data_IF_954872324993
#
_entry.id   IF_954872324993
#
_cell.length_a   1.000
_cell.length_b   1.000
_cell.length_c   1.000
_cell.angle_alpha   90.00
_cell.angle_beta   90.00
_cell.angle_gamma   90.00
#
_symmetry.space_group_name_H-M   'P 1'
#
loop_
_entity.id
_entity.type
_entity.pdbx_description
1 polymer ?
#
# COMPACT_ATOMS: atom_id res chain seq x y z
N UNK A 1 17.24 20.20 14.37
CA UNK A 1 15.62 21.13 15.45
C UNK A 1 14.51 20.69 14.50
N UNK A 2 14.40 19.95 13.92
CA UNK A 2 13.08 19.65 12.65
C UNK A 2 12.27 18.54 13.66
N UNK A 3 12.47 17.54 14.51
CA UNK A 3 11.78 16.44 15.33
C UNK A 3 10.38 16.89 16.00
N UNK A 4 10.25 18.21 16.68
CA UNK A 4 9.08 18.32 17.19
C UNK A 4 7.74 18.68 16.73
N UNK A 5 8.08 19.43 15.58
CA UNK A 5 7.57 20.24 14.34
C UNK A 5 6.75 19.23 13.68
N UNK A 6 7.34 18.21 13.98
CA UNK A 6 6.50 17.12 12.77
C UNK A 6 5.59 16.35 13.90
N UNK A 7 5.95 15.93 15.09
CA UNK A 7 4.48 15.12 15.87
C UNK A 7 3.66 16.19 16.73
N UNK A 8 3.91 17.67 16.75
CA UNK A 8 3.11 18.76 17.27
C UNK A 8 1.94 18.98 16.00
N UNK A 9 2.34 19.00 14.99
CA UNK A 9 1.42 19.41 13.80
C UNK A 9 0.38 18.43 13.37
N UNK A 10 1.00 16.68 13.54
CA UNK A 10 0.36 15.72 12.99
C UNK A 10 -0.41 14.99 14.17
N UNK A 11 -0.34 14.72 15.51
CA UNK A 11 -0.53 13.90 16.39
C UNK A 11 -0.59 14.69 17.95
N UNK A 12 -0.85 16.20 17.67
CA UNK A 12 -1.24 16.68 18.98
C UNK A 12 -0.43 16.65 20.34
N UNK A 13 0.94 17.20 19.61
CA UNK A 13 2.18 17.23 21.36
C UNK A 13 2.80 16.24 22.10
N UNK A 14 2.99 16.80 22.98
CA UNK A 14 3.95 16.16 23.96
C UNK A 14 3.77 15.02 24.08
N UNK A 15 2.70 14.66 24.76
CA UNK A 15 1.42 13.43 25.58
C UNK A 15 2.01 12.02 24.73
N UNK A 16 1.70 12.43 23.51
CA UNK A 16 1.87 10.72 22.48
C UNK A 16 3.31 10.14 22.68
N UNK A 17 4.69 11.11 22.50
CA UNK A 17 5.58 11.05 22.58
C UNK A 17 6.33 10.49 23.58
N UNK A 18 5.54 11.00 24.87
CA UNK A 18 5.72 10.40 26.49
C UNK A 18 4.81 8.92 26.71
N UNK A 19 3.62 8.90 25.90
CA UNK A 19 3.11 7.42 25.83
C UNK A 19 4.06 5.86 25.19
N UNK A 20 4.21 6.83 23.71
CA UNK A 20 4.88 5.77 22.77
C UNK A 20 6.15 5.75 23.52
N UNK A 21 7.00 6.56 24.21
CA UNK A 21 8.19 6.12 24.91
C UNK A 21 7.58 5.59 26.19
N UNK A 22 6.96 5.55 26.94
CA UNK A 22 6.48 4.30 28.16
C UNK A 22 6.24 3.10 27.77
N UNK A 23 5.43 2.94 26.12
CA UNK A 23 5.48 1.64 26.02
C UNK A 23 7.21 0.86 25.59
N UNK A 24 7.57 1.38 24.65
CA UNK A 24 8.94 1.29 24.70
C UNK A 24 9.42 0.58 25.58
N UNK A 25 9.53 1.45 27.15
CA UNK A 25 10.29 1.36 27.99
C UNK A 25 9.50 0.35 28.86
N UNK A 26 8.47 -0.50 28.69
CA UNK A 26 7.22 -1.17 29.38
C UNK A 26 7.97 -2.42 28.65
N UNK A 27 8.28 -2.76 27.34
CA UNK A 27 9.05 -3.64 25.99
C UNK A 27 10.05 -3.99 26.72
N UNK A 28 10.55 -2.68 27.39
CA UNK A 28 12.25 -3.48 27.68
C UNK A 28 12.11 -3.80 28.95
N UNK A 29 11.02 -3.76 30.01
CA UNK A 29 11.30 -3.78 30.96
C UNK A 29 10.69 -5.25 31.83
N UNK A 30 9.53 -5.97 31.18
CA UNK A 30 8.67 -6.49 31.24
C UNK A 30 8.77 -7.79 31.43
N UNK A 31 9.23 -8.32 30.15
CA UNK A 31 9.50 -9.57 29.82
C UNK A 31 8.15 -10.65 29.31
N UNK A 32 6.90 -10.02 29.10
CA UNK A 32 5.91 -9.46 28.25
C UNK A 32 6.32 -9.28 27.02
N UNK A 33 6.00 -10.08 25.86
CA UNK A 33 6.54 -9.75 24.90
C UNK A 33 6.39 -8.12 24.33
N UNK A 34 6.93 -8.01 22.76
CA UNK A 34 7.03 -6.23 22.34
C UNK A 34 5.05 -6.06 21.92
N UNK A 35 4.79 -5.46 23.01
CA UNK A 35 3.49 -4.60 22.70
C UNK A 35 3.98 -3.77 21.22
N UNK A 36 3.09 -4.09 20.49
CA UNK A 36 3.17 -3.82 19.02
C UNK A 36 2.10 -2.56 19.16
N UNK A 37 3.00 -1.19 18.26
CA UNK A 37 2.10 -0.38 18.40
C UNK A 37 1.82 0.35 17.14
N UNK A 38 0.62 0.60 16.75
CA UNK A 38 -0.37 0.52 15.62
C UNK A 38 -0.49 2.08 15.02
N UNK A 39 -0.26 3.26 13.99
CA UNK A 39 -1.03 4.29 14.04
C UNK A 39 -2.04 4.07 12.42
N UNK A 40 -3.26 4.30 12.99
CA UNK A 40 -4.28 4.32 11.38
C UNK A 40 -4.74 5.73 11.31
N UNK A 41 -4.75 5.58 9.82
CA UNK A 41 -5.19 7.32 9.09
C UNK A 41 -6.17 7.21 8.62
N UNK A 42 -7.34 7.28 9.38
CA UNK A 42 -8.57 7.36 8.78
C UNK A 42 -9.08 8.58 7.89
N UNK A 43 -8.14 9.27 7.38
CA UNK A 43 -8.32 10.34 6.63
C UNK A 43 -8.95 10.51 4.75
N UNK A 44 -9.61 11.15 4.57
CA UNK A 44 -10.56 11.09 3.58
C UNK A 44 -9.27 12.15 2.46
N UNK A 45 -8.62 11.56 1.48
CA UNK A 45 -7.98 12.20 0.83
C UNK A 45 -6.33 11.56 0.12
N UNK A 46 -5.71 11.71 -0.34
CA UNK A 46 -4.28 11.50 -1.09
C UNK A 46 -3.27 11.09 -0.38
N UNK A 47 -3.92 10.92 1.41
CA UNK A 47 -2.09 11.52 2.54
C UNK A 47 -1.30 9.87 1.61
N UNK A 48 -1.71 8.69 1.13
CA UNK A 48 -0.95 7.60 0.84
C UNK A 48 -0.18 7.70 -0.13
N UNK A 49 -0.41 8.76 -1.48
CA UNK A 49 -0.48 8.80 -2.54
C UNK A 49 0.71 9.91 -2.40
N UNK A 50 0.46 10.73 -1.95
CA UNK A 50 1.58 11.80 -1.94
C UNK A 50 2.27 11.52 -1.41
N UNK A 51 4.60 11.26 -2.25
CA UNK A 51 5.03 10.37 -1.64
C UNK A 51 5.75 11.50 -0.58
N UNK A 52 6.03 12.66 -0.31
CA UNK A 52 5.98 13.16 0.33
C UNK A 52 5.58 13.20 2.08
N UNK A 53 4.30 12.76 1.76
CA UNK A 53 3.18 12.40 2.94
C UNK A 53 3.54 10.50 3.45
N UNK A 54 3.74 10.50 2.46
CA UNK A 54 4.14 8.60 3.00
C UNK A 54 5.88 8.70 3.33
N UNK A 55 6.65 9.33 3.05
CA UNK A 55 7.62 9.41 3.49
C UNK A 55 7.95 9.81 5.01
N UNK A 56 6.73 10.87 5.09
CA UNK A 56 6.46 10.82 6.72
C UNK A 56 6.02 10.35 7.43
N UNK A 57 5.00 9.15 7.11
CA UNK A 57 4.82 7.73 7.59
C UNK A 57 5.59 6.90 7.63
N UNK A 58 6.46 6.79 6.77
CA UNK A 58 7.83 5.66 7.05
C UNK A 58 8.59 6.15 8.07
N UNK A 59 9.00 7.35 7.78
CA UNK A 59 9.66 7.99 8.96
C UNK A 59 9.51 7.76 10.58
N UNK A 60 7.84 8.09 10.68
CA UNK A 60 7.32 7.70 11.92
C UNK A 60 8.08 6.20 12.43
N UNK A 61 8.00 5.68 11.31
CA UNK A 61 8.12 3.53 11.26
C UNK A 61 9.62 3.61 11.98
N UNK A 62 10.12 4.16 11.11
CA UNK A 62 11.73 4.32 10.90
C UNK A 62 12.43 5.15 11.94
N UNK A 63 11.72 5.50 12.98
CA UNK A 63 12.00 6.12 14.01
C UNK A 63 11.86 5.75 15.60
N UNK A 64 11.08 4.54 15.19
CA UNK A 64 10.87 3.41 16.48
C UNK A 64 9.51 3.85 17.20
N UNK A 65 8.98 4.96 16.49
CA UNK A 65 7.72 5.58 17.52
C UNK A 65 6.45 4.41 17.57
N UNK A 66 5.87 4.02 15.99
CA UNK A 66 5.28 2.96 15.86
C UNK A 66 5.65 2.22 15.21
N UNK A 67 5.29 0.58 14.97
CA UNK A 67 5.66 -0.37 14.70
C UNK A 67 4.82 -0.50 13.58
N UNK A 68 3.80 0.20 13.16
CA UNK A 68 3.48 0.31 11.49
C UNK A 68 2.63 1.64 11.59
N UNK A 69 2.29 1.90 10.23
CA UNK A 69 1.57 3.30 9.91
C UNK A 69 0.55 2.50 8.61
N UNK A 70 -0.53 2.59 9.17
CA UNK A 70 -1.65 2.09 8.14
C UNK A 70 -2.12 3.38 7.49
N UNK A 71 -2.24 3.93 6.38
CA UNK A 71 -3.25 4.99 5.89
C UNK A 71 -3.49 4.63 4.33
N UNK A 72 -4.94 4.87 4.08
CA UNK A 72 -5.82 4.94 2.70
C UNK A 72 -5.62 6.05 2.06
N UNK A 73 -5.06 5.06 0.68
CA UNK A 73 -4.52 6.15 -0.76
C UNK A 73 -5.26 6.43 -1.36
N UNK A 74 -7.07 6.18 -1.07
CA UNK A 74 -8.48 6.25 -1.79
C UNK A 74 -8.47 8.04 -1.77
N UNK A 75 -8.96 8.48 -2.86
CA UNK A 75 -10.08 9.86 -2.29
C UNK A 75 -11.08 10.25 -1.57
N UNK A 76 -11.78 9.08 -1.13
CA UNK A 76 -12.58 9.04 -0.44
C UNK A 76 -12.70 7.64 0.94
N UNK A 77 -12.76 7.53 1.95
CA UNK A 77 -13.14 6.27 2.52
C UNK A 77 -14.50 6.26 3.51
N UNK A 78 -15.18 5.14 2.62
CA UNK A 78 -16.28 5.21 3.34
C UNK A 78 -16.00 4.46 4.83
N UNK A 79 -16.31 4.77 5.81
CA UNK A 79 -16.47 4.32 6.77
C UNK A 79 -17.10 2.60 7.20
N UNK A 80 -18.50 2.60 6.62
CA UNK A 80 -19.06 1.55 6.74
C UNK A 80 -18.62 0.14 5.75
N UNK A 81 -17.50 0.34 4.58
CA UNK A 81 -17.01 -0.66 4.33
C UNK A 81 -15.45 -0.79 4.67
N UNK A 82 -14.70 0.16 5.08
CA UNK A 82 -13.70 -0.28 5.74
C UNK A 82 -13.62 -0.52 6.65
N UNK A 83 -14.13 -0.40 7.68
CA UNK A 83 -14.05 -0.55 9.25
C UNK A 83 -14.05 -2.14 9.17
N UNK A 84 -14.91 -3.01 9.16
CA UNK A 84 -14.81 -4.55 8.66
C UNK A 84 -13.50 -5.00 8.33
N UNK A 85 -12.74 -4.67 8.17
CA UNK A 85 -11.36 -5.04 6.82
C UNK A 85 -10.59 -4.88 8.02
N UNK A 86 -10.85 -3.41 8.17
CA UNK A 86 -10.00 -2.90 9.79
C UNK A 86 -9.58 -3.26 11.09
N UNK A 87 -10.73 -3.77 11.13
CA UNK A 87 -11.53 -4.58 12.38
C UNK A 87 -10.54 -6.01 12.57
N UNK A 88 -10.88 -6.70 11.51
CA UNK A 88 -10.21 -8.26 11.48
C UNK A 88 -8.68 -7.88 11.35
N UNK A 89 -8.12 -6.78 10.58
CA UNK A 89 -6.52 -6.58 10.60
C UNK A 89 -6.19 -6.02 11.79
N UNK A 90 -6.92 -5.38 12.89
CA UNK A 90 -6.38 -5.23 14.40
C UNK A 90 -6.32 -6.46 15.17
N UNK A 91 -7.29 -7.15 14.70
CA UNK A 91 -7.69 -8.75 15.45
C UNK A 91 -6.74 -9.58 15.53
N UNK A 92 -6.12 -9.28 13.86
CA UNK A 92 -4.83 -9.74 13.14
C UNK A 92 -3.20 -9.59 14.06
N UNK A 93 -3.51 -9.09 13.84
CA UNK A 93 -2.56 -8.25 14.59
C UNK A 93 -1.82 -8.92 16.19
N UNK A 94 -3.19 -8.02 17.13
CA UNK A 94 -2.91 -7.61 18.28
C UNK A 94 -3.64 -9.19 19.03
N UNK A 95 -4.55 -10.00 18.47
CA UNK A 95 -4.93 -10.87 19.34
C UNK A 95 -4.46 -12.36 18.47
N UNK A 96 -4.28 -12.27 17.34
CA UNK A 96 -3.59 -13.66 16.67
C UNK A 96 -2.16 -13.79 15.79
N UNK A 97 -1.02 -12.36 16.80
CA UNK A 97 0.11 -12.21 17.03
C UNK A 97 0.70 -12.52 15.21
N UNK A 98 -0.10 -12.17 14.17
CA UNK A 98 0.35 -12.13 12.98
C UNK A 98 1.25 -11.26 12.45
N UNK A 99 1.88 -11.45 11.86
CA UNK A 99 3.14 -10.44 11.25
C UNK A 99 2.52 -9.53 10.14
N UNK A 100 2.46 -8.07 10.24
CA UNK A 100 1.77 -7.48 10.35
C UNK A 100 1.57 -6.86 8.72
N UNK A 101 1.80 -7.19 8.09
CA UNK A 101 2.01 -7.42 6.09
C UNK A 101 0.96 -8.56 6.02
N UNK A 102 1.04 -9.92 6.41
CA UNK A 102 0.31 -10.88 6.02
C UNK A 102 -1.50 -10.72 7.08
N UNK A 103 -1.31 -9.89 7.93
CA UNK A 103 -2.20 -9.54 8.60
C UNK A 103 -3.45 -8.50 7.68
N UNK A 104 -2.45 -7.64 6.65
CA UNK A 104 -3.20 -6.88 6.23
C UNK A 104 -3.60 -7.86 4.99
N UNK A 105 -2.96 -8.40 4.39
CA UNK A 105 -3.44 -9.80 2.97
C UNK A 105 -4.15 -10.55 3.40
N UNK A 106 -4.43 -10.75 4.82
CA UNK A 106 -5.63 -11.65 4.73
C UNK A 106 -6.86 -10.88 5.15
N UNK A 107 -6.70 -9.35 6.03
CA UNK A 107 -7.96 -9.01 6.32
C UNK A 107 -9.13 -7.81 5.29
N UNK A 108 -7.41 -6.93 4.58
CA UNK A 108 -7.80 -6.41 3.26
C UNK A 108 -8.12 -7.02 2.13
N UNK A 109 -7.20 -8.24 2.19
CA UNK A 109 -7.50 -9.58 0.92
C UNK A 109 -8.88 -9.49 1.02
N UNK A 110 -9.63 -10.15 1.30
CA UNK A 110 -11.20 -10.93 1.44
C UNK A 110 -11.87 -9.96 1.19
N UNK A 111 -11.96 -8.83 1.72
CA UNK A 111 -12.82 -7.80 1.23
C UNK A 111 -12.48 -6.99 0.13
N UNK A 112 -13.15 -7.40 -0.89
CA UNK A 112 -13.45 -6.69 -2.31
C UNK A 112 -14.04 -5.27 -2.41
N UNK A 113 -14.76 -5.24 -1.10
CA UNK A 113 -15.45 -3.63 -1.81
C UNK A 113 -14.63 -2.61 -1.26
N UNK A 114 -13.89 -2.86 0.39
CA UNK A 114 -13.11 -2.12 0.76
C UNK A 114 -11.49 -1.95 -0.34
N UNK A 115 -11.08 -2.53 -1.15
CA UNK A 115 -10.06 -2.62 -1.81
C UNK A 115 -10.55 -1.56 -3.25
N UNK A 116 -11.60 -2.05 -3.63
CA UNK A 116 -12.02 -1.60 -4.82
C UNK A 116 -12.40 0.11 -4.31
N UNK A 117 -12.80 0.45 -3.05
CA UNK A 117 -12.92 2.31 -2.64
C UNK A 117 -11.36 2.50 -2.32
N UNK A 118 -10.76 1.94 -2.07
CA UNK A 118 -9.33 3.12 -2.02
C UNK A 118 -8.23 1.71 -1.66
N UNK A 119 -6.89 1.62 -2.40
CA UNK A 119 -5.64 1.15 -1.67
C UNK A 119 -5.82 1.70 -0.22
N UNK A 120 -4.56 0.55 0.02
CA UNK A 120 -4.68 0.49 1.63
C UNK A 120 -2.74 0.48 1.28
N UNK A 121 -1.91 2.03 1.89
CA UNK A 121 -0.47 2.11 1.86
C UNK A 121 -0.34 1.40 3.54
N UNK A 122 0.70 0.90 3.46
CA UNK A 122 1.46 0.43 5.21
C UNK A 122 3.20 0.42 4.99
N UNK A 123 3.64 1.15 5.65
CA UNK A 123 4.14 1.26 6.48
C UNK A 123 4.82 0.47 7.68
N UNK A 124 5.57 -0.14 7.80
CA UNK A 124 5.91 -1.12 8.58
C UNK A 124 7.77 -1.52 8.73
N UNK A 125 7.85 -2.20 10.18
CA UNK A 125 8.85 -2.68 10.18
C UNK A 125 9.12 -4.08 10.52
N UNK A 126 9.70 -4.83 9.72
CA UNK A 126 10.16 -6.22 10.00
C UNK A 126 11.80 -6.75 9.69
N UNK A 127 11.63 -7.62 10.47
CA UNK A 127 12.59 -8.71 10.70
C UNK A 127 13.19 -9.18 9.11
N UNK A 128 14.00 -8.71 8.27
CA UNK A 128 14.85 -9.73 7.59
C UNK A 128 16.56 -10.17 7.96
N UNK A 129 16.07 -11.31 7.63
CA UNK A 129 17.28 -12.03 7.62
C UNK A 129 18.52 -11.94 6.43
N UNK A 130 19.47 -11.56 6.75
CA UNK A 130 20.09 -11.54 5.28
C UNK A 130 21.12 -12.88 4.95
N UNK A 131 21.82 -13.08 3.98
CA UNK A 131 22.36 -13.77 3.64
C UNK A 131 23.20 -14.79 4.79
N UNK A 132 23.90 -13.89 5.44
CA UNK A 132 24.57 -14.37 6.97
C UNK A 132 23.83 -14.46 7.89
N UNK A 133 22.97 -15.21 7.82
CA UNK A 133 21.67 -15.04 9.33
C UNK A 133 21.36 -13.85 10.45
N UNK A 134 22.02 -12.49 10.03
CA UNK A 134 21.69 -11.16 10.37
C UNK A 134 20.89 -10.56 9.94
N UNK A 135 19.94 -10.85 11.70
CA UNK A 135 18.89 -9.59 11.61
C UNK A 135 18.50 -8.49 11.15
N UNK A 136 18.64 -7.91 10.55
CA UNK A 136 17.69 -6.55 10.29
C UNK A 136 17.15 -6.19 10.12
N UNK A 137 16.48 -4.89 11.02
CA UNK A 137 15.44 -4.26 11.15
C UNK A 137 15.49 -3.27 10.30
N UNK A 138 14.43 -3.89 8.71
CA UNK A 138 13.96 -2.77 7.61
C UNK A 138 12.76 -2.51 7.83
N UNK A 139 12.85 -1.53 7.61
CA UNK A 139 10.90 -0.64 7.23
C UNK A 139 10.74 -0.13 5.97
N UNK A 140 9.65 -1.26 5.65
CA UNK A 140 9.11 -1.33 4.02
C UNK A 140 7.86 -0.27 4.44
N UNK A 141 7.47 -0.10 2.89
CA UNK A 141 6.31 1.15 2.67
C UNK A 141 5.76 0.62 1.50
N UNK A 142 4.36 -0.64 1.73
CA UNK A 142 3.78 -0.97 0.57
C UNK A 142 2.41 -0.72 -0.02
N UNK A 143 2.14 -0.80 -0.91
CA UNK A 143 0.59 -0.16 -1.71
C UNK A 143 0.20 -1.61 -1.70
N UNK A 144 -1.11 -2.05 -1.05
CA UNK A 144 -2.02 -3.31 -1.36
C UNK A 144 -2.89 -2.31 -2.34
N UNK A 145 -3.55 -3.43 -3.14
CA UNK A 145 -4.73 -2.83 -4.72
C UNK A 145 -4.89 -3.83 -5.17
N UNK A 146 -6.30 -3.05 -5.57
CA UNK A 146 -7.09 -4.08 -6.26
C UNK A 146 -7.21 -3.58 -7.71
N UNK A 147 -7.02 -4.43 -8.69
CA UNK A 147 -6.75 -4.73 -9.99
C UNK A 147 -7.90 -4.33 -10.41
N UNK A 148 -8.50 -3.40 -10.95
CA UNK A 148 -9.79 -3.40 -12.09
C UNK A 148 -9.95 -2.53 -13.10
N UNK A 149 -9.60 -3.20 -14.36
CA UNK A 149 -9.55 -3.10 -15.31
C UNK A 149 -11.18 -2.22 -16.32
N UNK A 150 -11.98 -2.46 -15.37
CA UNK A 150 -13.71 -1.61 -16.25
C UNK A 150 -13.07 -0.51 -15.49
N UNK A 151 -12.44 0.29 -14.27
CA UNK A 151 -12.27 1.52 -13.39
C UNK A 151 -10.89 1.93 -14.32
N UNK A 152 -10.58 1.24 -14.84
CA UNK A 152 -9.40 2.07 -15.28
C UNK A 152 -8.28 1.96 -14.42
N UNK A 153 -8.37 0.86 -12.99
CA UNK A 153 -6.82 0.40 -12.76
C UNK A 153 -6.36 -1.23 -13.06
N UNK A 154 -5.31 -0.83 -13.86
CA UNK A 154 -4.28 -2.13 -14.44
C UNK A 154 -3.52 -2.43 -13.16
N UNK A 155 -3.50 -3.69 -12.92
CA UNK A 155 -2.72 -3.95 -11.74
C UNK A 155 -2.70 -3.03 -10.44
N UNK A 156 -3.69 -2.36 -10.34
CA UNK A 156 -4.65 -1.40 -8.68
C UNK A 156 -3.56 0.15 -9.06
N UNK A 157 -2.68 0.00 -10.29
CA UNK A 157 -2.21 1.26 -10.73
C UNK A 157 -3.30 2.29 -11.03
N UNK A 158 -4.46 3.48 -10.72
CA UNK A 158 -4.83 4.67 -10.86
C UNK A 158 -4.08 5.56 -11.59
N UNK A 159 -3.15 5.50 -11.37
CA UNK A 159 -1.72 6.67 -11.97
C UNK A 159 -1.25 6.51 -13.29
N UNK A 160 -1.67 5.03 -14.09
CA UNK A 160 -1.54 5.03 -15.61
C UNK A 160 -1.70 6.18 -16.26
N UNK A 161 -1.15 6.48 -17.55
CA UNK A 161 -0.81 7.39 -18.37
C UNK A 161 -0.70 6.46 -19.92
N UNK A 162 -1.54 7.32 -20.61
CA UNK A 162 -1.34 6.83 -22.30
C UNK A 162 0.59 6.74 -22.76
N UNK A 163 1.08 6.12 -23.13
CA UNK A 163 2.44 5.82 -23.43
C UNK A 163 2.64 6.50 -25.02
N UNK A 164 1.47 6.90 -25.18
CA UNK A 164 2.13 7.75 -26.49
C UNK A 164 2.22 9.09 -26.35
N UNK A 165 3.64 9.90 -26.91
CA UNK A 165 4.41 10.66 -26.42
C UNK A 165 3.79 11.98 -26.57
N UNK A 166 2.65 12.30 -27.94
CA UNK A 166 2.08 13.45 -27.36
C UNK A 166 0.81 13.39 -26.91
N UNK A 167 0.29 12.43 -26.08
CA UNK A 167 -1.14 12.12 -25.66
C UNK A 167 -0.32 11.43 -24.09
N UNK A 168 -0.62 12.11 -23.04
CA UNK A 168 -0.62 11.52 -21.46
C UNK A 168 -1.90 11.65 -21.07
N UNK A 169 -2.83 11.18 -21.77
CA UNK A 169 -4.34 11.37 -21.22
C UNK A 169 -4.19 10.03 -19.78
N UNK A 170 -4.67 10.75 -18.75
CA UNK A 170 -4.95 9.65 -17.65
C UNK A 170 -5.35 8.16 -17.75
N UNK A 171 -5.46 7.92 -16.58
CA UNK A 171 -6.08 6.07 -16.54
C UNK A 171 -7.68 6.18 -16.78
N UNK A 172 -7.98 7.31 -16.50
CA UNK A 172 -10.05 7.55 -16.77
C UNK A 172 -10.34 7.90 -17.82
N UNK A 173 -9.30 7.98 -18.90
CA UNK A 173 -9.79 8.04 -20.09
C UNK A 173 -8.96 6.87 -20.89
N UNK A 174 -9.04 5.63 -20.09
CA UNK A 174 -7.88 4.78 -21.15
C UNK A 174 -9.08 3.67 -20.99
N UNK A 175 -9.46 2.75 -21.64
CA UNK A 175 -10.43 1.74 -21.61
C UNK A 175 -9.01 0.35 -21.59
N UNK A 176 -9.04 -0.47 -20.78
CA UNK A 176 -8.33 -1.79 -20.45
C UNK A 176 -8.67 -2.91 -20.67
N UNK A 177 -8.83 -3.73 -21.44
CA UNK A 177 -8.98 -5.09 -21.92
C UNK A 177 -7.79 -6.48 -21.91
N UNK A 178 -8.17 -7.38 -21.16
CA UNK A 178 -7.24 -8.89 -21.13
C UNK A 178 -6.78 -9.43 -22.72
N UNK A 179 -5.26 -8.85 -23.09
CA UNK A 179 -5.00 -9.68 -24.04
C UNK A 179 -4.39 -11.11 -24.02
N UNK A 180 -4.54 -11.90 -25.45
CA UNK A 180 -3.84 -13.47 -25.00
C UNK A 180 -4.79 -14.41 -23.76
N UNK A 181 -4.12 -15.38 -22.92
CA UNK A 181 -4.54 -16.18 -22.25
C UNK A 181 -4.48 -15.72 -21.17
N UNK A 182 -5.47 -15.74 -20.79
CA UNK A 182 -5.79 -15.61 -19.35
C UNK A 182 -5.25 -16.39 -18.25
N UNK A 183 -4.69 -16.00 -17.35
CA UNK A 183 -4.47 -17.02 -15.76
C UNK A 183 -5.50 -15.92 -14.96
N UNK A 184 -5.47 -17.55 -13.95
CA UNK A 184 -6.26 -17.14 -12.43
C UNK A 184 -5.27 -17.67 -11.48
N UNK A 185 -5.76 -17.83 -10.20
CA UNK A 185 -5.17 -17.52 -9.17
C UNK A 185 -3.75 -16.72 -8.80
N UNK A 186 -2.72 -16.82 -8.43
CA UNK A 186 -1.65 -15.69 -8.16
C UNK A 186 -0.71 -15.93 -9.16
N UNK A 187 -1.22 -16.60 -10.24
CA UNK A 187 -0.95 -16.28 -11.84
C UNK A 187 -1.47 -15.64 -12.62
N UNK A 188 -2.58 -14.61 -11.68
CA UNK A 188 -3.25 -13.92 -12.80
C UNK A 188 -2.80 -12.70 -13.40
N UNK A 189 -1.43 -12.00 -12.53
CA UNK A 189 -0.81 -10.98 -13.29
C UNK A 189 -0.20 -11.42 -14.52
N UNK A 190 0.63 -12.85 -14.41
CA UNK A 190 0.68 -13.00 -16.04
C UNK A 190 -0.53 -12.96 -17.14
N UNK A 191 -1.30 -12.43 -17.33
CA UNK A 191 -2.68 -12.22 -18.35
C UNK A 191 -2.05 -10.57 -18.58
N UNK A 192 -1.08 -10.52 -19.45
CA UNK A 192 -1.66 -9.07 -20.35
C UNK A 192 -2.95 -8.60 -20.43
N UNK A 193 -2.22 -7.21 -21.04
CA UNK A 193 -3.30 -6.32 -21.14
C UNK A 193 -3.42 -5.71 -22.46
N UNK A 194 -3.98 -5.15 -23.09
CA UNK A 194 -4.21 -4.05 -23.81
C UNK A 194 -5.47 -3.28 -23.99
N UNK A 195 -4.91 -1.60 -24.16
CA UNK A 195 -5.37 -0.79 -24.00
C UNK A 195 -5.86 0.24 -25.32
N UNK A 196 -6.96 1.21 -25.20
CA UNK A 196 -7.59 1.96 -26.08
C UNK A 196 -7.17 3.37 -25.55
N UNK A 197 -6.58 4.44 -25.86
CA UNK A 197 -6.69 5.55 -24.96
C UNK A 197 -8.13 6.69 -26.12
N UNK A 198 -8.58 6.66 -25.07
CA UNK A 198 -10.02 7.88 -25.29
C UNK A 198 -9.78 8.88 -26.35
N UNK A 199 -8.77 9.44 -25.88
CA UNK A 199 -7.92 10.79 -26.14
C UNK A 199 -7.43 10.87 -27.53
N UNK A 200 -7.17 10.01 -27.76
CA UNK A 200 -5.69 10.38 -29.17
C UNK A 200 -5.83 8.57 -29.57
N UNK A 201 -7.05 8.08 -29.65
CA UNK A 201 -7.59 6.27 -29.98
C UNK A 201 -6.26 5.79 -30.26
N UNK A 202 -4.67 5.91 -29.20
CA UNK A 202 -4.02 4.60 -29.41
C UNK A 202 -3.99 3.62 -28.89
N UNK A 203 -3.99 2.68 -29.75
CA UNK A 203 -4.08 1.04 -29.08
C UNK A 203 -2.96 0.80 -29.32
N UNK A 204 -2.55 0.29 -27.89
CA UNK A 204 -1.86 -0.59 -27.09
C UNK A 204 -1.27 -2.22 -26.70
N UNK A 205 -1.03 -3.32 -27.32
CA UNK A 205 -1.25 -4.64 -27.00
C UNK A 205 -0.33 -5.49 -26.24
N UNK A 206 -0.57 -6.33 -25.58
CA UNK A 206 -0.11 -7.57 -25.04
C UNK A 206 1.29 -6.72 -24.23
N UNK A 207 0.47 -5.96 -23.30
CA UNK A 207 1.77 -4.82 -22.26
C UNK A 207 1.29 -6.31 -21.37
N UNK A 208 2.65 -6.15 -20.31
CA UNK A 208 2.78 -7.13 -19.74
C UNK A 208 2.77 -6.74 -18.18
N UNK A 209 2.68 -7.49 -17.05
CA UNK A 209 2.66 -6.50 -15.64
C UNK A 209 4.22 -6.24 -15.41
N UNK A 210 4.38 -4.97 -15.15
CA UNK A 210 5.60 -4.79 -14.28
C UNK A 210 5.95 -5.78 -13.40
N UNK A 211 7.43 -6.33 -13.46
CA UNK A 211 8.01 -6.92 -12.63
C UNK A 211 7.60 -6.53 -11.31
N UNK A 212 7.84 -5.38 -10.66
CA UNK A 212 7.56 -4.93 -9.11
C UNK A 212 6.48 -4.75 -9.03
N UNK A 213 5.06 -5.58 -9.55
CA UNK A 213 3.45 -5.70 -8.69
C UNK A 213 3.99 -7.00 -8.86
N UNK A 214 3.40 -7.28 -7.65
CA UNK A 214 2.92 -8.70 -7.10
C UNK A 214 2.05 -8.92 -6.64
N UNK A 215 1.64 -10.33 -7.27
CA UNK A 215 0.03 -10.67 -6.47
C UNK A 215 -0.10 -10.93 -5.23
N UNK A 216 -1.19 -10.42 -4.71
CA UNK A 216 -0.92 -10.69 -3.04
C UNK A 216 -1.75 -12.27 -2.76
N UNK A 217 -1.16 -12.76 -1.45
CA UNK A 217 -1.31 -14.07 -1.29
C UNK A 217 -2.43 -14.69 -1.29
N UNK A 218 -3.30 -13.81 -1.66
CA UNK A 218 -5.21 -14.10 -1.08
C UNK A 218 -5.68 -15.28 -2.48
N UNK A 219 -6.50 -15.81 -1.91
CA UNK A 219 -6.96 -16.70 -2.44
C UNK A 219 -7.89 -15.80 -3.82
N UNK A 220 -8.36 -14.92 -3.88
CA UNK A 220 -9.14 -14.02 -4.59
C UNK A 220 -8.21 -13.86 -5.80
N UNK A 221 -8.64 -13.03 -7.40
CA UNK A 221 -8.18 -12.63 -8.00
C UNK A 221 -8.38 -11.49 -7.66
N UNK A 222 -7.03 -10.61 -8.34
CA UNK A 222 -7.07 -8.95 -8.73
C UNK A 222 -5.96 -8.69 -7.66
N UNK A 223 -6.12 -8.96 -7.11
CA UNK A 223 -5.12 -8.30 -5.45
C UNK A 223 -3.68 -8.31 -5.80
N UNK A 224 -3.19 -7.05 -6.02
CA UNK A 224 -1.80 -6.50 -5.80
C UNK A 224 -1.13 -6.35 -4.55
N UNK A 225 0.43 -5.95 -4.37
CA UNK A 225 1.13 -5.03 -3.96
C UNK A 225 2.32 -4.61 -4.59
N UNK A 226 3.07 -3.38 -4.17
CA UNK A 226 3.93 -2.91 -4.35
C UNK A 226 4.72 -1.98 -3.41
N UNK A 227 5.81 -1.60 -4.07
CA UNK A 227 6.76 -0.79 -2.86
C UNK A 227 6.40 0.73 -3.15
N UNK A 228 6.11 1.71 -2.20
CA UNK A 228 5.87 3.13 -2.29
C UNK A 228 6.07 3.81 -1.71
N UNK A 229 6.72 5.07 -2.30
CA UNK A 229 6.31 5.48 -3.22
C UNK A 229 7.25 4.38 -4.51
N UNK A 230 6.59 5.36 -5.69
CA UNK A 230 7.24 4.36 -7.36
C UNK A 230 8.44 5.36 -7.36
N UNK A 231 9.58 4.41 -8.12
CA UNK A 231 10.51 5.05 -8.42
C UNK A 231 10.28 5.78 -9.79
N UNK A 232 11.36 6.58 -10.20
CA UNK A 232 11.08 7.44 -11.67
C UNK A 232 11.35 6.35 -13.45
N UNK A 233 12.02 5.05 -12.74
CA UNK A 233 12.30 4.21 -14.07
C UNK A 233 10.58 3.64 -13.35
N UNK A 234 10.07 3.03 -12.68
CA UNK A 234 8.61 2.50 -12.46
C UNK A 234 7.59 3.47 -12.70
N UNK A 235 7.63 4.52 -12.59
CA UNK A 235 6.55 5.65 -13.03
C UNK A 235 6.78 5.63 -14.70
N UNK A 236 7.88 5.94 -15.00
CA UNK A 236 8.23 5.68 -16.53
C UNK A 236 7.47 4.54 -16.95
N UNK A 237 7.86 3.50 -16.71
CA UNK A 237 6.82 1.95 -17.23
C UNK A 237 5.89 2.30 -17.33
N UNK A 238 5.50 2.73 -16.58
CA UNK A 238 3.64 3.10 -16.16
C UNK A 238 2.81 4.39 -17.33
N UNK A 239 3.93 5.13 -18.03
CA UNK A 239 3.67 6.13 -19.07
C UNK A 239 3.62 7.52 -18.16
N UNK A 240 4.13 7.39 -16.52
CA UNK A 240 4.43 8.75 -16.28
C UNK A 240 5.54 9.22 -16.23
N UNK A 241 5.70 10.32 -17.04
CA UNK A 241 7.09 10.53 -17.24
C UNK A 241 7.43 12.09 -16.46
#
# INVERSE_FOLDING_TARGET
MCHTKLLDNYIGGTNLKSATQAISSINIKSGVGPCVRGLIICSCGSTGRVNQSAQLLKLIVERDIFDFVLAFAGVSTMDVVVVPALNRFIENVYIYDMKIWDALEESFGEDRHAMNHSPVLLSFADIKTDINDKRQWVVDTRMLALSNLRDGRPWGLDIFRCFNASCKAPAYNIIFHPSGKQYYGNQWVQTKIKYTCLQCQTVVKDISCPTWVHAAKSYNYGRVWYQWPLTAEQLQEIGVA
#
